data_IF_102798065887
#
_entry.id   IF_102798065887
#
_cell.length_a   1.000
_cell.length_b   1.000
_cell.length_c   1.000
_cell.angle_alpha   90.00
_cell.angle_beta   90.00
_cell.angle_gamma   90.00
#
_symmetry.space_group_name_H-M   'P 1'
#
loop_
_entity.id
_entity.type
_entity.pdbx_description
1 polymer ?
#
# COMPACT_ATOMS: atom_id res chain seq x y z
N UNK A 1 2.37 18.84 1.32
CA UNK A 1 2.25 18.57 0.05
C UNK A 1 1.70 17.72 -0.34
N UNK A 2 2.25 16.37 -0.57
CA UNK A 2 1.65 15.40 -0.69
C UNK A 2 0.28 14.64 -0.30
N UNK A 3 0.69 15.15 1.23
CA UNK A 3 -0.91 14.66 1.90
C UNK A 3 -1.67 15.22 1.34
N UNK A 4 -1.88 16.26 1.02
CA UNK A 4 -3.12 16.94 0.48
C UNK A 4 -3.50 16.75 -1.05
N UNK A 5 -2.58 16.56 -1.99
CA UNK A 5 -3.03 16.08 -2.86
C UNK A 5 -3.84 14.80 -3.00
N UNK A 6 -3.60 13.61 -2.35
CA UNK A 6 -4.45 12.04 -1.73
C UNK A 6 -5.65 12.73 -1.20
N UNK A 7 -5.59 13.96 -0.48
CA UNK A 7 -7.21 14.12 0.38
C UNK A 7 -7.99 15.00 -1.05
N UNK A 8 -7.76 15.44 -1.81
CA UNK A 8 -8.21 16.56 -2.92
C UNK A 8 -8.61 15.52 -4.04
N UNK A 9 -7.83 14.30 -4.00
CA UNK A 9 -8.69 13.60 -4.84
C UNK A 9 -9.52 12.10 -4.35
N UNK A 10 -9.51 11.79 -3.30
CA UNK A 10 -10.46 11.75 -2.49
C UNK A 10 -11.89 11.90 -2.61
N UNK A 11 -11.69 13.28 -2.12
CA UNK A 11 -12.92 14.19 -2.33
C UNK A 11 -13.29 14.20 -3.84
N UNK A 12 -12.77 14.46 -4.71
CA UNK A 12 -12.99 14.68 -6.55
C UNK A 12 -13.86 12.89 -6.55
N UNK A 13 -13.06 11.88 -6.50
CA UNK A 13 -13.51 10.66 -6.24
C UNK A 13 -14.77 10.11 -5.88
N UNK A 14 -15.16 10.53 -4.55
CA UNK A 14 -16.49 11.02 -3.42
C UNK A 14 -17.87 11.74 -4.44
N UNK A 15 -16.98 12.73 -5.26
CA UNK A 15 -17.98 13.80 -5.94
C UNK A 15 -18.64 13.42 -7.33
N UNK A 16 -17.49 12.59 -8.01
CA UNK A 16 -17.33 12.47 -8.97
C UNK A 16 -17.18 10.78 -9.85
N UNK A 17 -17.22 9.83 -8.62
CA UNK A 17 -16.58 8.38 -9.01
C UNK A 17 -17.26 7.40 -8.14
N UNK A 18 -16.88 6.45 -7.82
CA UNK A 18 -16.71 5.48 -6.68
C UNK A 18 -15.80 5.12 -5.79
N UNK A 19 -16.03 4.38 -4.94
CA UNK A 19 -14.97 3.48 -3.80
C UNK A 19 -13.65 3.06 -5.11
N UNK A 20 -14.40 2.28 -5.86
CA UNK A 20 -13.93 1.16 -6.94
C UNK A 20 -12.86 1.90 -7.48
N UNK A 21 -13.17 3.32 -8.17
CA UNK A 21 -12.06 4.01 -9.05
C UNK A 21 -10.99 4.63 -7.93
N UNK A 22 -11.24 5.06 -7.02
CA UNK A 22 -10.61 5.40 -5.91
C UNK A 22 -9.16 4.24 -5.55
N UNK A 23 -10.35 2.45 -5.55
CA UNK A 23 -9.53 1.81 -5.14
C UNK A 23 -8.19 1.52 -6.42
N UNK A 24 -9.11 1.13 -7.55
CA UNK A 24 -8.28 1.11 -8.86
C UNK A 24 -6.70 2.04 -8.94
N UNK A 25 -7.26 3.39 -9.01
CA UNK A 25 -6.40 4.62 -8.47
C UNK A 25 -5.27 4.92 -7.57
N UNK A 26 -5.38 4.25 -6.74
CA UNK A 26 -4.57 3.95 -5.51
C UNK A 26 -3.68 2.91 -5.61
N UNK A 27 -4.15 1.57 -6.05
CA UNK A 27 -3.45 0.27 -7.19
C UNK A 27 -2.73 0.87 -7.56
N UNK A 28 -2.80 1.28 -8.85
CA UNK A 28 -2.20 1.72 -9.85
C UNK A 28 -1.01 2.48 -9.39
N UNK A 29 -0.99 3.29 -8.36
CA UNK A 29 0.10 3.88 -7.79
C UNK A 29 1.06 3.06 -7.48
N UNK A 30 0.70 2.09 -6.30
CA UNK A 30 1.38 0.85 -5.47
C UNK A 30 1.72 -0.29 -7.06
N UNK A 31 1.36 -0.54 -7.44
CA UNK A 31 1.97 -1.40 -8.57
C UNK A 31 2.78 -0.67 -9.73
N UNK A 32 2.77 0.60 -9.70
CA UNK A 32 3.47 0.88 -11.07
C UNK A 32 4.56 2.50 -10.55
N UNK A 33 5.29 1.91 -9.71
CA UNK A 33 6.43 2.75 -8.86
C UNK A 33 7.55 3.65 -10.24
N UNK A 34 7.58 2.85 -11.26
CA UNK A 34 7.58 3.35 -12.80
C UNK A 34 6.86 2.88 -13.64
N UNK A 35 6.60 4.00 -14.58
CA UNK A 35 5.35 3.84 -15.19
C UNK A 35 5.88 4.07 -17.13
N UNK A 36 4.94 4.30 -18.16
CA UNK A 36 5.50 5.17 -18.96
C UNK A 36 4.14 6.12 -19.20
N UNK A 37 4.14 7.02 -20.12
CA UNK A 37 3.38 7.82 -19.78
C UNK A 37 1.84 7.58 -21.12
N UNK A 38 2.15 6.19 -21.85
CA UNK A 38 0.96 5.43 -22.39
C UNK A 38 0.73 4.67 -21.53
N UNK A 39 1.07 4.16 -20.71
CA UNK A 39 0.48 3.28 -19.54
C UNK A 39 -0.42 3.79 -18.58
N UNK A 40 0.12 5.22 -18.55
CA UNK A 40 -1.19 5.90 -17.69
C UNK A 40 -2.32 6.67 -18.60
N UNK A 41 -2.25 6.94 -19.98
CA UNK A 41 -3.06 7.63 -20.68
C UNK A 41 -3.96 6.17 -20.62
N UNK A 42 -3.27 4.84 -21.06
CA UNK A 42 -4.22 4.04 -21.17
C UNK A 42 -5.57 3.11 -19.68
N UNK A 43 -4.28 4.06 -18.61
CA UNK A 43 -5.26 3.29 -17.52
C UNK A 43 -6.26 4.36 -16.86
N UNK A 44 -6.17 5.85 -17.48
CA UNK A 44 -7.22 6.51 -17.60
C UNK A 44 -8.25 6.44 -18.34
N UNK A 45 -7.77 6.42 -19.72
CA UNK A 45 -9.03 5.75 -20.79
C UNK A 45 -10.04 5.08 -20.31
N UNK A 46 -9.10 3.58 -19.86
CA UNK A 46 -9.88 2.37 -19.77
C UNK A 46 -11.07 3.15 -18.74
N UNK A 47 -10.48 3.48 -17.05
CA UNK A 47 -11.09 3.95 -16.33
C UNK A 47 -12.45 4.70 -16.18
N UNK A 48 -12.20 5.72 -16.38
CA UNK A 48 -13.26 6.71 -16.69
C UNK A 48 -13.75 6.29 -18.33
N UNK A 49 -13.80 5.61 -18.94
CA UNK A 49 -15.07 5.54 -19.79
C UNK A 49 -15.27 6.40 -20.73
N UNK A 50 -16.78 7.14 -21.10
CA UNK A 50 -17.21 8.23 -21.81
C UNK A 50 -17.41 9.11 -20.76
N UNK A 51 -16.97 8.96 -19.21
CA UNK A 51 -17.18 10.28 -18.97
C UNK A 51 -16.26 11.33 -17.90
N UNK A 52 -16.45 12.68 -18.77
CA UNK A 52 -15.55 13.60 -18.98
C UNK A 52 -15.10 14.19 -17.47
N UNK A 53 -15.92 14.53 -16.85
CA UNK A 53 -15.41 14.52 -15.42
C UNK A 53 -14.78 13.32 -14.60
N UNK A 54 -15.22 12.05 -15.01
CA UNK A 54 -14.28 10.95 -14.35
C UNK A 54 -13.13 10.81 -14.94
N UNK A 55 -12.74 11.21 -15.75
CA UNK A 55 -11.48 11.34 -16.87
C UNK A 55 -10.41 12.58 -16.08
N UNK A 56 -10.68 13.66 -15.86
CA UNK A 56 -10.33 15.06 -15.17
C UNK A 56 -10.00 14.64 -14.14
N UNK A 57 -10.96 13.69 -13.09
CA UNK A 57 -10.09 13.14 -11.78
C UNK A 57 -9.41 11.81 -12.35
N UNK A 58 -9.35 11.07 -12.79
CA UNK A 58 -8.21 10.08 -13.53
C UNK A 58 -7.15 11.08 -13.67
N UNK A 59 -6.89 11.85 -14.86
CA UNK A 59 -6.09 12.73 -15.29
C UNK A 59 -5.06 13.18 -13.78
N UNK A 60 -5.88 13.59 -12.87
CA UNK A 60 -4.70 13.99 -12.13
C UNK A 60 -3.75 12.85 -11.64
N UNK A 61 -3.60 11.73 -11.88
CA UNK A 61 -2.73 10.78 -11.47
C UNK A 61 -1.20 11.26 -12.09
N UNK A 62 -0.96 12.14 -13.01
CA UNK A 62 0.23 12.53 -13.46
C UNK A 62 0.45 13.62 -12.81
N UNK A 63 0.16 14.29 -11.65
CA UNK A 63 0.61 14.72 -10.54
C UNK A 63 1.15 14.19 -9.26
N UNK A 64 1.09 12.89 -9.78
CA UNK A 64 1.79 11.64 -8.53
C UNK A 64 3.03 11.55 -9.59
N UNK A 65 3.69 11.47 -10.64
CA UNK A 65 4.37 11.37 -11.68
C UNK A 65 5.41 12.46 -11.67
N UNK A 66 6.98 12.22 -11.60
CA UNK A 66 7.65 12.72 -12.38
C UNK A 66 8.63 11.98 -13.37
N UNK A 67 9.34 13.00 -14.38
CA UNK A 67 10.75 12.43 -15.04
C UNK A 67 11.61 11.42 -13.89
N UNK A 68 12.08 10.46 -14.81
CA UNK A 68 13.40 10.13 -14.03
C UNK A 68 14.86 11.29 -14.30
N UNK A 69 15.14 11.26 -13.23
CA UNK A 69 15.79 12.35 -13.13
C UNK A 69 17.31 11.70 -13.30
N UNK A 70 18.06 12.61 -14.53
CA UNK A 70 19.28 11.76 -15.09
C UNK A 70 19.88 11.02 -14.33
N UNK A 71 20.12 12.00 -12.90
CA UNK A 71 21.59 11.08 -11.91
C UNK A 71 21.27 9.38 -11.85
N UNK A 72 20.26 9.05 -12.05
CA UNK A 72 19.54 7.39 -11.78
C UNK A 72 19.91 6.79 -13.22
N UNK A 73 19.60 8.10 -14.54
CA UNK A 73 20.10 6.98 -16.00
C UNK A 73 21.79 6.28 -15.46
N UNK A 74 21.97 5.65 -15.90
CA UNK A 74 23.24 4.56 -16.47
C UNK A 74 23.26 4.11 -17.41
N UNK A 75 24.34 4.58 -18.83
CA UNK A 75 24.21 3.52 -19.64
C UNK A 75 23.22 3.42 -20.50
N UNK A 76 21.66 4.06 -20.56
CA UNK A 76 20.89 3.89 -21.35
C UNK A 76 19.67 2.86 -20.05
N UNK A 77 20.78 2.91 -18.79
CA UNK A 77 19.51 1.97 -17.73
C UNK A 77 19.18 2.54 -17.00
N UNK A 78 18.32 2.25 -15.57
CA UNK A 78 17.87 2.83 -14.70
C UNK A 78 17.96 1.44 -13.82
N UNK A 79 18.14 1.30 -12.25
CA UNK A 79 18.30 0.48 -11.33
C UNK A 79 17.20 0.88 -10.08
N UNK A 80 16.51 -0.42 -10.20
CA UNK A 80 15.21 -0.56 -9.42
C UNK A 80 15.76 -1.59 -8.47
N UNK A 81 14.58 -0.92 -7.37
CA UNK A 81 14.22 -1.92 -5.97
C UNK A 81 13.61 -3.01 -6.14
N UNK A 82 13.98 -4.23 -5.50
CA UNK A 82 13.51 -5.68 -5.97
C UNK A 82 11.89 -5.24 -5.06
N UNK A 83 12.19 -4.92 -3.92
CA UNK A 83 10.93 -4.78 -3.18
C UNK A 83 9.63 -4.00 -3.46
N UNK A 84 10.45 -2.67 -3.59
CA UNK A 84 9.24 -1.20 -3.78
C UNK A 84 9.29 -1.33 -5.20
N UNK A 85 10.07 -1.79 -6.45
CA UNK A 85 10.21 -1.36 -7.56
C UNK A 85 10.68 0.30 -8.11
N UNK A 86 11.00 0.95 -7.23
CA UNK A 86 11.14 2.36 -7.29
C UNK A 86 12.66 2.37 -7.56
N UNK A 87 12.82 3.49 -8.24
CA UNK A 87 14.45 3.77 -8.35
C UNK A 87 15.63 4.16 -7.40
N UNK A 88 16.50 3.17 -7.40
CA UNK A 88 17.51 2.67 -6.24
C UNK A 88 18.71 3.96 -6.75
N UNK A 89 19.18 4.93 -5.77
CA UNK A 89 20.15 6.11 -5.36
C UNK A 89 21.59 5.34 -5.38
N UNK A 90 22.48 5.36 -6.31
CA UNK A 90 23.52 5.20 -6.33
C UNK A 90 24.77 6.57 -5.51
N UNK A 91 25.00 6.54 -4.49
CA UNK A 91 26.12 7.48 -3.89
C UNK A 91 27.34 6.39 -3.49
N UNK A 92 28.56 7.34 -4.05
CA UNK A 92 29.72 7.04 -3.55
C UNK A 92 30.34 5.10 -2.91
N UNK A 93 29.47 4.23 -4.40
CA UNK A 93 29.47 3.06 -4.28
C UNK A 93 28.96 2.54 -3.27
N UNK A 94 27.97 2.96 -2.57
CA UNK A 94 26.63 2.52 -2.08
C UNK A 94 25.59 2.91 -2.60
N UNK A 95 24.35 1.91 -2.68
CA UNK A 95 22.99 1.93 -3.15
C UNK A 95 21.91 1.60 -1.64
N UNK A 96 21.38 3.26 -1.72
CA UNK A 96 20.03 3.09 -1.01
C UNK A 96 18.53 3.35 -1.79
N UNK A 97 17.80 2.65 -1.02
CA UNK A 97 16.19 3.14 -1.23
C UNK A 97 16.06 3.69 -0.44
N UNK A 98 14.58 4.53 -0.90
CA UNK A 98 13.36 5.10 -0.02
C UNK A 98 13.11 4.93 1.56
N UNK A 99 13.07 3.46 1.73
CA UNK A 99 13.36 2.98 3.15
C UNK A 99 14.46 1.92 3.75
N UNK A 100 14.68 2.17 4.80
CA UNK A 100 14.87 0.83 5.53
C UNK A 100 14.68 -0.36 5.33
N UNK A 101 13.45 -0.41 4.97
CA UNK A 101 12.53 -1.72 5.23
C UNK A 101 12.63 -2.21 3.58
N UNK A 102 12.82 -1.11 2.76
CA UNK A 102 13.31 -2.41 1.30
C UNK A 102 14.46 -3.27 1.81
N UNK A 103 15.57 -2.63 2.10
CA UNK A 103 16.78 -3.24 2.67
C UNK A 103 16.55 -4.46 3.49
N UNK A 104 16.02 -4.48 4.45
CA UNK A 104 15.11 -5.88 5.23
C UNK A 104 14.68 -6.86 4.01
N UNK A 105 14.05 -6.21 3.05
CA UNK A 105 13.28 -7.14 2.21
C UNK A 105 14.11 -7.52 1.08
N UNK A 106 15.66 -7.44 0.91
CA UNK A 106 16.54 -7.52 -0.16
C UNK A 106 16.23 -7.00 -1.00
N UNK A 107 15.50 -5.91 -0.97
CA UNK A 107 15.56 -4.55 -1.97
C UNK A 107 16.57 -4.28 -2.80
N UNK A 108 17.94 -3.89 -2.19
CA UNK A 108 18.61 -3.12 -2.77
C UNK A 108 19.79 -4.52 -3.21
N UNK A 109 19.91 -5.81 -2.98
CA UNK A 109 20.86 -6.71 -2.96
C UNK A 109 20.12 -7.21 -3.88
N UNK A 110 19.09 -7.19 -4.22
CA UNK A 110 18.01 -8.17 -5.21
C UNK A 110 17.99 -7.15 -6.80
N UNK A 111 18.10 -5.36 -6.62
CA UNK A 111 18.06 -5.18 -7.67
C UNK A 111 17.72 -5.92 -8.96
N UNK A 112 17.05 -4.59 -9.58
CA UNK A 112 16.93 -4.95 -11.31
C UNK A 112 17.37 -3.41 -12.21
N UNK A 113 18.15 -4.09 -13.21
CA UNK A 113 18.44 -2.97 -13.96
C UNK A 113 17.56 -3.34 -15.25
N UNK A 114 16.59 -2.02 -15.69
CA UNK A 114 15.79 -2.07 -16.47
C UNK A 114 16.13 -0.99 -17.48
N UNK A 115 15.72 -1.27 -18.91
CA UNK A 115 16.32 0.10 -19.82
C UNK A 115 15.40 0.61 -19.96
N UNK A 116 15.85 2.09 -19.49
CA UNK A 116 15.64 3.79 -19.89
C UNK A 116 14.63 3.95 -21.03
N UNK A 117 13.87 4.61 -21.03
CA UNK A 117 13.22 5.22 -21.90
C UNK A 117 12.44 6.16 -22.39
N UNK A 118 12.71 7.41 -22.74
CA UNK A 118 12.28 9.03 -22.24
C UNK A 118 10.69 9.18 -21.98
N UNK A 119 9.54 8.22 -22.19
CA UNK A 119 8.79 8.17 -21.72
C UNK A 119 8.50 7.52 -20.76
N UNK A 120 9.67 6.79 -19.93
CA UNK A 120 9.34 6.06 -18.97
C UNK A 120 9.31 7.76 -17.56
N UNK A 121 8.38 7.30 -16.87
CA UNK A 121 7.93 8.08 -15.26
C UNK A 121 8.29 7.59 -14.08
N UNK A 122 8.52 8.37 -13.04
CA UNK A 122 8.50 7.23 -11.79
C UNK A 122 8.00 8.30 -10.60
N UNK A 123 6.84 7.41 -9.71
CA UNK A 123 6.22 8.43 -8.88
C UNK A 123 7.08 9.41 -7.97
N UNK A 124 6.58 10.42 -7.73
CA UNK A 124 7.67 11.13 -6.70
C UNK A 124 7.94 11.20 -5.47
N UNK A 125 9.11 11.15 -5.02
CA UNK A 125 9.34 10.60 -3.57
C UNK A 125 8.50 10.96 -2.59
N UNK A 126 8.00 11.62 -2.53
CA UNK A 126 6.74 11.97 -1.60
C UNK A 126 5.54 10.67 -1.49
N UNK A 127 5.28 10.52 -2.91
CA UNK A 127 3.96 9.73 -3.15
C UNK A 127 4.67 8.12 -2.45
N UNK A 128 5.56 8.05 -3.22
CA UNK A 128 6.73 6.57 -3.57
C UNK A 128 6.67 6.42 -1.59
N UNK A 129 7.15 7.57 -0.57
CA UNK A 129 7.18 7.34 0.76
C UNK A 129 5.89 7.18 1.26
N UNK A 130 5.06 7.71 1.17
CA UNK A 130 3.57 8.09 1.97
C UNK A 130 2.42 7.28 1.25
N UNK A 131 2.08 6.27 0.02
CA UNK A 131 0.97 6.05 -0.88
C UNK A 131 1.65 4.32 -1.05
N UNK A 132 2.35 4.73 -2.08
CA UNK A 132 2.78 3.45 -2.88
C UNK A 132 3.95 2.50 -2.03
N UNK A 133 4.97 2.94 -1.27
CA UNK A 133 5.15 1.94 -0.18
C UNK A 133 4.58 1.22 1.10
N UNK A 134 3.68 1.99 1.93
CA UNK A 134 2.87 1.56 3.01
C UNK A 134 2.02 0.67 2.26
N UNK A 135 1.58 1.04 0.68
CA UNK A 135 0.64 0.42 -0.50
C UNK A 135 0.92 -1.00 0.18
N UNK A 136 2.17 -1.31 -0.29
CA UNK A 136 2.73 -2.83 -0.93
C UNK A 136 2.22 -4.11 0.17
N UNK A 137 2.59 -3.80 1.59
CA UNK A 137 2.34 -5.23 2.70
C UNK A 137 0.42 -5.00 2.65
N UNK A 138 -0.16 -3.63 2.33
CA UNK A 138 -1.76 -3.68 2.13
C UNK A 138 -2.36 -4.72 1.20
N UNK A 139 -1.50 -4.51 -0.35
CA UNK A 139 -1.83 -5.59 -1.32
C UNK A 139 -1.44 -6.97 -1.43
N UNK A 140 -0.63 -6.61 -0.46
CA UNK A 140 0.24 -8.43 -0.14
C UNK A 140 -0.80 -9.37 0.52
N UNK A 141 -1.12 -8.39 1.78
CA UNK A 141 -2.14 -9.11 2.77
C UNK A 141 -3.46 -9.51 2.02
N UNK A 142 -4.02 -8.57 1.14
CA UNK A 142 -4.90 -8.64 0.76
C UNK A 142 -5.23 -10.49 -0.45
N UNK A 143 -4.12 -10.40 -1.11
CA UNK A 143 -3.75 -11.62 -2.50
C UNK A 143 -3.72 -12.86 -1.05
N UNK A 144 -2.91 -12.36 -0.34
CA UNK A 144 -3.09 -13.90 0.98
C UNK A 144 -4.44 -14.23 1.37
N UNK A 145 -5.50 -13.29 1.54
CA UNK A 145 -6.70 -13.27 1.96
C UNK A 145 -7.18 -14.00 1.00
N UNK A 146 -7.34 -13.37 -0.37
CA UNK A 146 -8.56 -13.58 -1.25
C UNK A 146 -8.38 -15.29 -1.72
N UNK A 147 -6.55 -15.70 -1.32
CA UNK A 147 -6.66 -17.21 -1.83
C UNK A 147 -7.26 -18.28 -0.81
N UNK A 148 -7.57 -17.54 0.70
CA UNK A 148 -8.12 -18.04 1.57
C UNK A 148 -9.55 -18.62 1.01
N UNK A 149 -10.01 -18.23 -0.32
CA UNK A 149 -11.50 -17.65 -0.39
C UNK A 149 -12.25 -16.62 0.17
N UNK A 150 -11.85 -16.13 1.07
CA UNK A 150 -12.77 -14.78 1.73
C UNK A 150 -12.86 -14.03 1.00
N UNK A 151 -13.71 -12.88 1.33
CA UNK A 151 -14.15 -12.42 0.03
C UNK A 151 -13.34 -10.56 0.79
N UNK A 152 -12.89 -9.88 -0.24
CA UNK A 152 -11.94 -8.81 0.81
C UNK A 152 -12.12 -7.59 -0.28
N UNK A 153 -12.54 -5.91 0.35
CA UNK A 153 -12.36 -5.23 -0.28
C UNK A 153 -11.07 -4.17 0.12
N UNK A 154 -10.09 -3.63 -0.82
CA UNK A 154 -9.68 -2.46 -0.67
C UNK A 154 -9.85 -1.63 -0.34
N UNK A 155 -9.49 -0.27 0.84
CA UNK A 155 -9.32 0.55 0.81
C UNK A 155 -11.04 1.61 1.07
N UNK A 156 -12.00 0.47 1.53
CA UNK A 156 -13.19 1.01 2.14
C UNK A 156 -13.55 2.35 2.32
N UNK A 157 -14.61 2.56 2.09
CA UNK A 157 -14.82 4.11 2.02
C UNK A 157 -13.94 5.25 1.85
N UNK A 158 -13.50 4.94 0.69
CA UNK A 158 -12.57 6.14 0.47
C UNK A 158 -11.68 5.89 1.26
N UNK A 159 -10.71 4.47 1.27
CA UNK A 159 -9.29 4.37 2.26
C UNK A 159 -9.90 5.22 3.73
N UNK A 160 -10.85 4.68 4.43
CA UNK A 160 -10.93 4.89 5.87
C UNK A 160 -10.05 4.16 6.15
N UNK A 161 -10.09 3.23 5.72
CA UNK A 161 -8.88 1.43 6.39
C UNK A 161 -8.90 1.12 5.53
N UNK A 162 -7.50 0.06 5.31
CA UNK A 162 -6.98 -0.45 4.58
C UNK A 162 -7.99 -1.93 3.74
N UNK A 163 -8.23 -2.49 4.54
CA UNK A 163 -8.39 -3.73 4.00
C UNK A 163 -9.86 -4.10 4.93
N UNK A 164 -11.33 -4.96 4.76
CA UNK A 164 -12.46 -4.83 4.73
C UNK A 164 -12.82 -6.30 4.75
N UNK A 165 -12.38 -7.70 5.31
CA UNK A 165 -12.66 -9.11 5.50
C UNK A 165 -14.23 -9.14 5.67
N UNK A 166 -14.75 -9.44 4.25
CA UNK A 166 -16.43 -10.32 4.56
C UNK A 166 -16.77 -11.51 4.73
N UNK A 167 -17.05 -12.07 5.48
CA UNK A 167 -17.46 -13.07 6.22
C UNK A 167 -19.02 -13.26 5.48
N UNK A 168 -19.95 -14.56 5.82
CA UNK A 168 -21.01 -14.89 5.45
C UNK A 168 -22.47 -13.68 6.74
N UNK A 169 -22.18 -13.58 8.09
CA UNK A 169 -22.37 -12.45 8.62
C UNK A 169 -21.63 -11.29 9.59
N UNK A 170 -20.37 -11.79 9.27
CA UNK A 170 -19.62 -10.50 9.96
C UNK A 170 -18.68 -10.38 9.03
N UNK A 171 -18.44 -8.80 9.21
CA UNK A 171 -16.96 -7.85 8.77
C UNK A 171 -16.01 -7.45 9.70
N UNK A 172 -14.68 -7.66 9.33
CA UNK A 172 -13.26 -7.25 9.69
C UNK A 172 -12.85 -6.46 9.49
N UNK A 173 -12.55 -5.26 9.92
CA UNK A 173 -11.88 -3.88 9.34
C UNK A 173 -10.40 -4.57 9.77
N UNK A 174 -9.72 -4.14 8.89
CA UNK A 174 -8.15 -4.48 8.86
C UNK A 174 -7.37 -2.67 8.26
N UNK A 175 -6.53 -2.75 9.12
CA UNK A 175 -5.12 -1.35 9.18
C UNK A 175 -4.43 -1.93 8.98
N UNK A 176 -3.30 -1.74 8.14
CA UNK A 176 -1.61 -2.18 7.91
C UNK A 176 -0.94 -1.57 8.58
N UNK A 177 -0.11 -1.47 9.76
CA UNK A 177 1.17 -0.54 10.11
C UNK A 177 2.21 -1.21 10.28
N UNK A 178 3.27 -0.87 8.89
CA UNK A 178 4.51 -1.02 8.80
C UNK A 178 5.57 -0.13 9.36
N UNK A 179 5.82 -0.14 10.85
CA UNK A 179 6.33 0.51 11.66
C UNK A 179 7.65 0.42 12.35
N UNK A 180 9.28 1.01 12.21
CA UNK A 180 10.39 -0.23 12.61
C UNK A 180 10.32 0.10 14.20
N UNK A 181 9.63 0.67 15.11
CA UNK A 181 9.32 0.98 16.44
C UNK A 181 8.13 0.67 16.87
N UNK A 182 8.01 -0.43 17.69
CA UNK A 182 6.56 -0.56 18.29
C UNK A 182 6.18 0.27 19.36
N UNK A 183 7.30 1.37 19.90
CA UNK A 183 6.37 1.97 20.82
C UNK A 183 6.11 3.78 20.03
N UNK A 184 6.92 3.66 18.83
CA UNK A 184 5.68 5.13 18.03
C UNK A 184 4.86 4.40 17.60
N UNK A 185 4.39 3.21 17.25
CA UNK A 185 3.49 2.51 16.77
C UNK A 185 2.16 3.12 17.49
N UNK A 186 2.75 2.17 18.71
CA UNK A 186 1.14 2.78 20.03
C UNK A 186 1.22 4.36 20.15
N UNK A 187 2.02 5.07 20.37
CA UNK A 187 2.13 6.32 20.42
C UNK A 187 0.73 6.91 19.40
N UNK A 188 0.75 6.56 18.22
CA UNK A 188 0.51 6.84 17.44
C UNK A 188 -1.15 6.50 16.79
N UNK A 189 -1.11 5.31 16.88
CA UNK A 189 -2.45 4.62 16.87
C UNK A 189 -3.15 4.43 18.12
N UNK A 190 -4.35 5.74 18.03
CA UNK A 190 -5.27 6.02 19.53
C UNK A 190 -6.44 5.35 19.25
N UNK A 191 -6.67 5.25 18.08
CA UNK A 191 -8.64 4.59 17.84
C UNK A 191 -8.44 4.00 16.61
N UNK A 192 -9.45 2.86 16.19
CA UNK A 192 -9.86 2.62 14.95
C UNK A 192 -10.61 1.35 15.12
N UNK A 193 -11.88 2.13 14.62
CA UNK A 193 -13.39 1.36 15.65
C UNK A 193 -13.60 2.05 14.09
N UNK A 194 -13.99 1.33 13.13
CA UNK A 194 -14.66 1.53 11.92
C UNK A 194 -16.17 1.22 11.97
N UNK A 195 -17.19 2.36 11.80
CA UNK A 195 -18.61 1.72 12.13
C UNK A 195 -18.98 0.67 11.14
N UNK A 196 -19.94 -0.27 11.49
CA UNK A 196 -20.27 -1.35 10.03
C UNK A 196 -18.80 -2.78 10.72
N UNK A 197 -17.86 -2.58 11.40
CA UNK A 197 -17.32 -3.93 11.49
C UNK A 197 -17.12 -4.29 12.79
N UNK A 198 -17.82 -5.83 13.38
CA UNK A 198 -17.37 -6.26 14.51
C UNK A 198 -15.70 -6.58 15.19
N UNK A 199 -15.11 -7.23 14.07
CA UNK A 199 -14.10 -6.78 14.82
C UNK A 199 -13.02 -5.63 13.97
N UNK A 200 -12.15 -5.05 14.45
CA UNK A 200 -10.96 -4.25 14.08
C UNK A 200 -9.69 -4.63 14.30
N UNK A 201 -8.81 -4.99 13.71
CA UNK A 201 -7.62 -5.49 13.95
C UNK A 201 -6.58 -4.16 13.34
N UNK A 202 -5.73 -3.65 13.93
CA UNK A 202 -4.03 -3.17 13.83
C UNK A 202 -3.28 -4.38 13.06
N UNK A 203 -2.80 -4.43 11.80
CA UNK A 203 -2.30 -5.37 11.79
C UNK A 203 -0.52 -4.96 11.40
N UNK A 204 0.58 -5.85 11.94
CA UNK A 204 2.13 -5.94 11.56
C UNK A 204 2.63 -6.88 10.74
N UNK A 205 2.86 -6.61 9.99
CA UNK A 205 3.70 -7.58 8.89
C UNK A 205 5.15 -8.22 9.32
N UNK A 206 4.59 -9.61 9.21
CA UNK A 206 5.54 -10.60 9.89
C UNK A 206 7.14 -10.10 9.85
N UNK A 207 7.56 -9.59 8.91
CA UNK A 207 9.39 -9.18 8.99
C UNK A 207 9.27 -8.09 10.01
N UNK A 208 8.49 -7.39 10.54
CA UNK A 208 8.83 -6.47 11.56
C UNK A 208 9.52 -7.76 13.00
N UNK A 209 8.57 -8.38 13.47
CA UNK A 209 8.85 -9.08 14.17
C UNK A 209 10.04 -10.27 14.03
N UNK A 210 10.43 -10.30 13.01
CA UNK A 210 11.40 -10.96 12.59
C UNK A 210 13.42 -10.25 12.92
N UNK A 211 13.08 -8.83 12.56
CA UNK A 211 13.68 -8.15 12.81
C UNK A 211 13.97 -7.30 14.20
N UNK A 212 12.64 -7.44 15.04
CA UNK A 212 12.86 -6.96 16.76
C UNK A 212 12.19 -8.06 17.00
N UNK A 213 12.71 -8.43 17.88
CA UNK A 213 11.61 -9.96 19.14
C UNK A 213 11.17 -9.18 20.18
N UNK A 214 11.32 -8.10 20.48
CA UNK A 214 10.53 -7.71 21.31
C UNK A 214 9.40 -6.94 20.99
N UNK A 215 8.82 -6.75 19.78
CA UNK A 215 7.89 -6.00 19.21
C UNK A 215 6.82 -7.00 19.94
N UNK A 216 6.62 -8.19 19.81
CA UNK A 216 5.68 -8.46 20.36
C UNK A 216 5.42 -8.30 21.49
N UNK A 217 6.22 -8.34 22.74
CA UNK A 217 5.65 -8.11 23.67
C UNK A 217 5.28 -6.61 24.04
N UNK A 218 5.56 -5.84 23.21
CA UNK A 218 5.35 -4.24 23.52
C UNK A 218 3.73 -4.27 22.90
N UNK A 219 3.60 -5.12 22.22
CA UNK A 219 2.00 -4.82 21.47
C UNK A 219 1.23 -5.69 22.18
N UNK A 220 1.57 -6.70 23.13
CA UNK A 220 0.76 -7.61 23.88
C UNK A 220 0.51 -7.37 25.09
N UNK A 221 1.65 -5.94 25.68
CA UNK A 221 1.49 -5.49 26.88
C UNK A 221 0.23 -4.61 26.55
N UNK A 222 -0.36 -4.29 25.79
CA UNK A 222 -1.54 -2.91 24.97
C UNK A 222 -3.04 -3.76 25.57
N UNK A 223 -3.71 -3.42 26.04
CA UNK A 223 -4.97 -3.61 25.94
C UNK A 223 -5.69 -3.18 24.84
N UNK A 224 -6.59 -3.77 24.57
CA UNK A 224 -7.26 -3.79 23.00
C UNK A 224 -8.26 -2.43 23.78
N UNK A 225 -8.23 -1.40 22.77
CA UNK A 225 -9.24 -0.19 22.43
C UNK A 225 -9.79 -0.08 21.39
N UNK A 226 -10.91 -0.94 21.23
CA UNK A 226 -11.53 -0.67 19.78
C UNK A 226 -11.25 -2.01 18.81
N UNK A 227 -9.78 -1.98 19.17
CA UNK A 227 -8.68 -2.95 18.23
C UNK A 227 -8.06 -3.82 18.98
N UNK A 228 -7.43 -4.75 17.99
CA UNK A 228 -6.79 -5.57 18.23
C UNK A 228 -5.29 -5.64 17.54
N UNK A 229 -4.30 -4.99 17.97
CA UNK A 229 -3.06 -5.55 17.57
C UNK A 229 -2.34 -6.82 17.32
N UNK A 230 -2.75 -7.31 16.03
CA UNK A 230 -2.33 -8.83 15.27
C UNK A 230 -1.31 -8.65 14.28
N UNK A 231 -0.75 -9.95 14.66
CA UNK A 231 0.72 -9.96 13.89
C UNK A 231 0.13 -10.72 12.18
N UNK A 232 0.48 -10.42 11.10
CA UNK A 232 0.46 -10.98 9.95
C UNK A 232 -0.16 -12.30 9.84
N UNK A 233 0.57 -13.28 9.99
CA UNK A 233 0.64 -14.52 10.47
C UNK A 233 -0.62 -15.27 11.02
N UNK A 234 -0.81 -14.45 12.51
CA UNK A 234 -1.88 -15.31 13.44
C UNK A 234 -3.45 -14.28 13.25
N UNK A 235 -3.44 -13.27 11.86
CA UNK A 235 -4.65 -13.02 11.11
C UNK A 235 -4.94 -14.01 10.59
N UNK A 236 -3.82 -14.48 9.41
CA UNK A 236 -4.52 -15.60 8.59
C UNK A 236 -4.68 -16.52 9.43
N UNK A 237 -4.41 -17.20 10.40
CA UNK A 237 -4.62 -18.37 11.16
C UNK A 237 -6.44 -18.11 11.48
N UNK A 238 -6.71 -16.86 12.42
CA UNK A 238 -7.69 -16.17 12.89
C UNK A 238 -8.57 -16.29 11.92
N UNK A 239 -8.67 -16.02 10.73
CA UNK A 239 -9.45 -15.96 9.37
C UNK A 239 -9.45 -17.87 8.85
N UNK A 240 -8.73 -18.30 8.93
CA UNK A 240 -8.83 -19.31 8.57
C UNK A 240 -9.79 -20.63 9.62
N UNK A 241 -9.98 -20.25 10.94
CA UNK A 241 -10.50 -21.00 11.88
C UNK A 241 -11.90 -20.25 11.70
N UNK A 242 -12.13 -19.03 11.38
CA UNK A 242 -13.24 -18.22 11.38
C UNK A 242 -14.25 -19.48 9.96
N UNK A 243 -13.33 -19.34 8.66
CA UNK A 243 -13.93 -20.26 7.29
C UNK A 243 -14.39 -21.50 7.88
N UNK A 244 -13.56 -21.98 8.54
CA UNK A 244 -13.59 -22.99 9.09
C UNK A 244 -15.18 -23.14 9.30
N UNK A 245 -15.43 -22.71 10.82
CA UNK A 245 -16.31 -22.66 11.30
C UNK A 245 -17.69 -22.10 11.01
N UNK A 246 -18.00 -21.23 10.00
CA UNK A 246 -18.70 -21.18 9.42
C UNK A 246 -19.51 -21.89 7.72
N UNK A 247 -18.41 -23.50 7.97
CA UNK A 247 -18.60 -24.26 7.42
C UNK A 247 -19.07 -25.82 7.57
N UNK A 248 -19.20 -25.53 9.15
CA UNK A 248 -20.06 -26.13 9.91
C UNK A 248 -21.25 -25.93 10.19
#
# INVERSE_FOLDING_TARGET
MDQKIILDVISDFKAYGKEEDYRLFRTFLIKNPISTRDKIDDFIMKNSKYDSKLKKVYAKIYEFYEDIPKHYIIKNNIEVCNYCSWTIINKNNDKYCISEYCKANMGIEKSKCIQYESNKVRIKRGVMRYISLPGIPEINLNNKLEKLGVSVTLYPNFDEYDLEICFSIDKWAIDVKDYGNPYILVSKVKSFEPNNCEKSFIVIPDKRFILNKDYKDILLSKNPIGFEYIIERELIKKVKEKINNEKL
#
